data_IF_698563339754
#
_entry.id   IF_698563339754
#
_cell.length_a   1.000
_cell.length_b   1.000
_cell.length_c   1.000
_cell.angle_alpha   90.00
_cell.angle_beta   90.00
_cell.angle_gamma   90.00
#
_symmetry.space_group_name_H-M   'P 1'
#
loop_
_entity.id
_entity.type
_entity.pdbx_description
1 polymer ?
2 polymer ?
3 non-polymer ?
4 non-polymer ?
5 water ?
#
# COMPACT_ATOMS: atom_id res chain seq x y z
N UNK A 2 -3.81 1.61 9.35
CA UNK A 2 -3.16 2.19 8.23
C UNK A 2 -3.07 1.26 7.06
N UNK A 3 -3.94 0.26 6.99
CA UNK A 3 -3.78 -0.67 5.89
C UNK A 3 -3.94 -0.05 4.50
N UNK A 4 -4.94 0.80 4.33
CA UNK A 4 -5.12 1.48 3.02
C UNK A 4 -3.88 2.33 2.67
N UNK A 5 -3.43 3.26 3.58
CA UNK A 5 -2.20 3.98 3.16
C UNK A 5 -0.95 3.12 3.03
N UNK A 6 -0.83 2.01 3.76
CA UNK A 6 0.29 1.08 3.50
C UNK A 6 0.28 0.61 2.04
N UNK A 7 -0.87 0.15 1.55
CA UNK A 7 -0.92 -0.30 0.14
C UNK A 7 -0.62 0.85 -0.81
N UNK A 8 -1.20 2.02 -0.56
CA UNK A 8 -0.97 3.15 -1.46
C UNK A 8 0.50 3.58 -1.41
N UNK A 9 1.14 3.52 -0.24
CA UNK A 9 2.55 3.90 -0.12
C UNK A 9 3.43 2.97 -0.95
N UNK A 10 3.15 1.66 -0.92
CA UNK A 10 3.88 0.73 -1.75
C UNK A 10 3.71 0.97 -3.24
N UNK A 11 2.46 1.12 -3.65
CA UNK A 11 2.18 1.48 -5.06
C UNK A 11 2.92 2.74 -5.47
N UNK A 12 2.93 3.74 -4.59
CA UNK A 12 3.64 5.00 -4.87
C UNK A 12 5.15 4.77 -5.03
N UNK A 13 5.75 3.99 -4.15
CA UNK A 13 7.18 3.71 -4.27
C UNK A 13 7.50 2.94 -5.54
N UNK A 14 6.58 2.07 -5.96
CA UNK A 14 6.85 1.20 -7.09
C UNK A 14 6.64 1.94 -8.42
N UNK A 15 5.68 2.85 -8.47
CA UNK A 15 5.27 3.49 -9.70
C UNK A 15 5.87 4.88 -9.87
N UNK A 16 6.05 5.57 -8.73
CA UNK A 16 6.55 6.95 -8.69
C UNK A 16 7.63 7.10 -7.62
N UNK A 17 8.73 6.36 -7.76
CA UNK A 17 9.71 6.38 -6.66
C UNK A 17 10.28 7.80 -6.47
N UNK A 18 10.37 8.62 -7.52
CA UNK A 18 10.97 9.97 -7.33
C UNK A 18 10.04 10.87 -6.51
N UNK A 19 8.73 10.68 -6.68
CA UNK A 19 7.76 11.40 -5.82
C UNK A 19 7.74 10.81 -4.41
N UNK A 20 7.75 9.49 -4.31
CA UNK A 20 7.70 8.84 -2.99
C UNK A 20 8.92 9.33 -2.17
N UNK A 21 10.11 9.29 -2.78
CA UNK A 21 11.24 10.03 -2.24
C UNK A 21 11.76 9.58 -0.89
N UNK A 22 12.63 10.42 -0.29
CA UNK A 22 13.21 10.08 1.01
C UNK A 22 12.23 9.87 2.12
N UNK A 23 11.06 10.47 2.11
CA UNK A 23 10.10 10.14 3.17
C UNK A 23 9.74 8.65 3.08
N UNK A 24 9.45 8.18 1.87
CA UNK A 24 9.13 6.79 1.78
C UNK A 24 10.29 5.97 2.33
N UNK A 25 11.51 6.35 1.95
CA UNK A 25 12.66 5.57 2.32
C UNK A 25 12.86 5.66 3.84
N UNK A 26 12.36 6.73 4.47
CA UNK A 26 12.49 6.83 5.94
C UNK A 26 11.46 5.96 6.69
N UNK A 27 10.37 5.54 6.02
CA UNK A 27 9.33 4.74 6.67
C UNK A 27 9.86 3.38 7.08
N UNK A 28 9.68 2.99 8.32
CA UNK A 28 10.17 1.71 8.74
C UNK A 28 9.35 0.49 8.29
N UNK A 29 9.99 -0.63 8.17
CA UNK A 29 9.28 -1.85 7.85
C UNK A 29 8.27 -2.20 8.93
N UNK A 30 8.61 -1.98 10.18
CA UNK A 30 7.71 -2.32 11.26
C UNK A 30 6.36 -1.59 11.18
N UNK A 31 6.37 -0.43 10.56
CA UNK A 31 5.17 0.33 10.42
C UNK A 31 4.23 -0.25 9.40
N UNK A 32 4.71 -1.17 8.61
CA UNK A 32 3.89 -1.86 7.66
C UNK A 32 3.32 -3.07 8.42
N UNK A 33 2.23 -2.83 9.12
CA UNK A 33 1.66 -3.86 9.96
C UNK A 33 1.20 -5.08 9.26
N UNK A 34 0.78 -4.92 8.04
CA UNK A 34 0.33 -6.07 7.26
C UNK A 34 1.54 -6.84 6.77
N UNK A 35 1.67 -8.10 7.18
CA UNK A 35 2.91 -8.83 6.84
C UNK A 35 3.33 -8.91 5.34
N UNK A 36 2.39 -9.01 4.39
CA UNK A 36 2.80 -9.10 3.00
C UNK A 36 3.25 -7.74 2.52
N UNK A 37 2.69 -6.69 3.10
CA UNK A 37 3.15 -5.33 2.80
C UNK A 37 4.54 -5.06 3.37
N UNK A 38 4.78 -5.51 4.62
CA UNK A 38 6.14 -5.40 5.17
C UNK A 38 7.14 -6.11 4.26
N UNK A 39 6.77 -7.28 3.71
CA UNK A 39 7.72 -7.95 2.83
C UNK A 39 8.01 -7.20 1.54
N UNK A 40 6.99 -6.52 0.96
CA UNK A 40 7.26 -5.66 -0.18
C UNK A 40 8.12 -4.46 0.23
N UNK A 41 7.81 -3.83 1.38
CA UNK A 41 8.62 -2.69 1.85
C UNK A 41 10.09 -3.09 1.99
N UNK A 42 10.32 -4.27 2.55
CA UNK A 42 11.71 -4.73 2.73
C UNK A 42 12.44 -4.94 1.41
N UNK A 43 11.78 -5.58 0.46
CA UNK A 43 12.30 -5.77 -0.89
C UNK A 43 12.65 -4.43 -1.51
N UNK A 44 11.78 -3.43 -1.38
CA UNK A 44 12.12 -2.13 -1.94
C UNK A 44 13.37 -1.54 -1.27
N UNK A 45 13.49 -1.68 0.06
CA UNK A 45 14.67 -1.19 0.79
C UNK A 45 15.89 -1.87 0.24
N UNK A 46 15.84 -3.20 0.14
CA UNK A 46 16.98 -3.97 -0.33
C UNK A 46 17.37 -3.62 -1.75
N UNK A 47 16.38 -3.35 -2.61
CA UNK A 47 16.65 -2.99 -3.99
C UNK A 47 17.33 -1.60 -4.11
N UNK A 48 17.48 -0.92 -2.97
CA UNK A 48 18.11 0.40 -2.95
C UNK A 48 17.22 1.59 -2.63
N UNK A 49 15.90 1.36 -2.46
CA UNK A 49 14.99 2.44 -2.12
C UNK A 49 14.76 3.36 -3.30
N UNK A 50 13.98 4.42 -3.10
CA UNK A 50 13.73 5.37 -4.17
C UNK A 50 15.02 6.04 -4.64
N UNK A 51 16.02 6.11 -3.78
CA UNK A 51 17.28 6.78 -4.17
C UNK A 51 18.07 6.02 -5.23
N UNK A 52 17.73 4.75 -5.47
CA UNK A 52 18.41 3.98 -6.51
C UNK A 52 18.23 4.65 -7.86
N UNK A 53 17.24 5.54 -7.95
CA UNK A 53 16.99 6.27 -9.18
C UNK A 53 16.54 5.41 -10.33
N UNK A 54 16.01 4.22 -10.02
CA UNK A 54 15.41 3.36 -11.04
C UNK A 54 13.90 3.61 -11.13
N UNK A 55 13.32 3.36 -12.28
CA UNK A 55 11.86 3.44 -12.40
C UNK A 55 11.36 2.45 -13.43
N UNK A 56 10.04 2.41 -13.62
CA UNK A 56 9.46 1.60 -14.66
C UNK A 56 9.71 0.10 -14.48
N UNK A 57 9.68 -0.64 -15.59
CA UNK A 57 9.88 -2.09 -15.57
C UNK A 57 11.21 -2.50 -14.92
N UNK A 58 12.27 -1.73 -15.19
CA UNK A 58 13.57 -2.00 -14.59
C UNK A 58 13.48 -2.00 -13.05
N UNK A 59 12.76 -1.01 -12.51
CA UNK A 59 12.63 -0.88 -11.05
C UNK A 59 11.82 -2.06 -10.51
N UNK A 60 10.75 -2.38 -11.16
CA UNK A 60 9.94 -3.48 -10.70
C UNK A 60 10.70 -4.77 -10.71
N UNK A 61 11.50 -5.00 -11.74
CA UNK A 61 12.26 -6.23 -11.81
C UNK A 61 13.26 -6.28 -10.67
N UNK A 63 13.11 -4.92 -7.76
CA UNK A 63 12.44 -5.21 -6.52
C UNK A 63 12.06 -6.68 -6.45
N UNK A 64 11.49 -7.23 -7.51
CA UNK A 64 11.12 -8.61 -7.51
C UNK A 64 12.38 -9.48 -7.28
N UNK A 65 13.53 -9.03 -7.76
CA UNK A 65 14.74 -9.82 -7.58
C UNK A 65 15.12 -10.00 -6.12
N UNK A 66 14.56 -9.19 -5.25
CA UNK A 66 14.97 -9.25 -3.84
C UNK A 66 14.14 -10.26 -3.05
N UNK A 67 13.15 -10.88 -3.70
CA UNK A 67 12.28 -11.85 -3.02
C UNK A 67 12.28 -13.23 -3.67
N UNK A 68 12.24 -14.25 -2.84
CA UNK A 68 12.06 -15.59 -3.37
C UNK A 68 10.66 -16.14 -3.09
N UNK A 69 9.78 -15.27 -2.57
CA UNK A 69 8.40 -15.67 -2.30
C UNK A 69 7.57 -15.44 -3.56
N UNK A 70 6.88 -16.48 -4.02
CA UNK A 70 5.98 -16.33 -5.15
C UNK A 70 4.86 -15.33 -4.81
N UNK A 71 4.40 -15.34 -3.57
CA UNK A 71 3.35 -14.43 -3.10
C UNK A 71 3.84 -12.99 -3.11
N UNK A 72 4.99 -12.73 -2.49
CA UNK A 72 5.55 -11.39 -2.49
C UNK A 72 5.86 -10.91 -3.90
N UNK A 73 6.42 -11.81 -4.71
CA UNK A 73 6.76 -11.46 -6.07
C UNK A 73 5.48 -11.05 -6.84
N UNK A 74 4.41 -11.80 -6.69
CA UNK A 74 3.16 -11.50 -7.42
C UNK A 74 2.57 -10.19 -6.91
N UNK A 75 2.74 -9.94 -5.62
CA UNK A 75 2.18 -8.71 -5.07
C UNK A 75 2.95 -7.49 -5.53
N UNK A 76 4.28 -7.58 -5.61
CA UNK A 76 5.06 -6.53 -6.25
C UNK A 76 4.51 -6.22 -7.67
N UNK A 77 4.29 -7.25 -8.46
CA UNK A 77 3.79 -7.02 -9.82
C UNK A 77 2.44 -6.35 -9.77
N UNK A 78 1.57 -6.85 -8.90
CA UNK A 78 0.24 -6.30 -8.76
C UNK A 78 0.28 -4.84 -8.33
N UNK A 79 1.06 -4.53 -7.30
CA UNK A 79 1.08 -3.16 -6.82
C UNK A 79 1.83 -2.22 -7.80
N UNK A 80 2.67 -2.79 -8.66
CA UNK A 80 3.45 -2.07 -9.64
C UNK A 80 2.60 -1.54 -10.78
N UNK A 81 1.43 -2.14 -10.99
CA UNK A 81 0.55 -1.71 -12.08
C UNK A 81 -0.83 -1.27 -11.63
N UNK A 82 -1.19 -1.43 -10.34
CA UNK A 82 -2.52 -1.11 -9.94
C UNK A 82 -2.69 0.41 -9.92
N UNK A 83 -3.80 0.87 -10.50
CA UNK A 83 -4.01 2.34 -10.58
C UNK A 83 -4.00 2.99 -9.20
N UNK A 84 -3.28 4.12 -9.07
CA UNK A 84 -3.47 5.07 -7.96
C UNK A 84 -4.56 6.02 -8.43
N UNK A 85 -5.71 5.96 -7.76
CA UNK A 85 -6.92 6.60 -8.32
C UNK A 85 -7.00 8.05 -7.82
N UNK A 86 -6.22 8.91 -8.47
CA UNK A 86 -6.14 10.32 -8.12
C UNK A 86 -5.76 11.06 -9.39
N UNK A 87 -6.14 12.32 -9.49
CA UNK A 87 -5.80 13.15 -10.66
C UNK A 87 -4.29 13.32 -10.71
N UNK A 88 -3.76 13.31 -11.93
CA UNK A 88 -2.29 13.45 -12.09
C UNK A 88 -1.76 14.70 -11.44
N UNK A 89 -2.47 15.83 -11.55
CA UNK A 89 -1.93 17.04 -10.93
C UNK A 89 -1.88 16.99 -9.41
N UNK A 90 -2.72 16.15 -8.82
CA UNK A 90 -2.81 15.98 -7.37
C UNK A 90 -1.96 14.83 -6.84
N UNK A 91 -1.29 14.10 -7.75
CA UNK A 91 -0.51 12.94 -7.32
C UNK A 91 0.64 13.24 -6.34
N UNK A 92 1.42 14.32 -6.57
CA UNK A 92 2.50 14.54 -5.59
C UNK A 92 1.95 14.77 -4.19
N UNK A 93 0.90 15.57 -4.03
CA UNK A 93 0.39 15.77 -2.68
C UNK A 93 -0.35 14.54 -2.14
N UNK A 94 -0.91 13.72 -3.03
CA UNK A 94 -1.59 12.50 -2.62
C UNK A 94 -0.56 11.57 -2.01
N UNK A 95 0.54 11.34 -2.74
CA UNK A 95 1.63 10.50 -2.26
C UNK A 95 2.21 11.02 -0.95
N UNK A 96 2.48 12.30 -0.83
CA UNK A 96 2.99 12.83 0.43
C UNK A 96 1.98 12.56 1.53
N UNK A 97 0.69 12.70 1.21
CA UNK A 97 -0.36 12.52 2.19
C UNK A 97 -0.43 11.09 2.73
N UNK A 98 -0.40 10.09 1.85
CA UNK A 98 -0.45 8.72 2.36
C UNK A 98 0.81 8.40 3.16
N UNK A 99 1.98 8.94 2.77
CA UNK A 99 3.22 8.64 3.54
C UNK A 99 3.13 9.32 4.90
N UNK A 100 2.56 10.51 4.94
CA UNK A 100 2.36 11.26 6.21
C UNK A 100 1.48 10.48 7.15
N UNK A 101 0.46 9.80 6.65
CA UNK A 101 -0.38 8.98 7.53
C UNK A 101 0.42 7.97 8.27
N UNK A 102 1.32 7.30 7.56
CA UNK A 102 2.12 6.28 8.14
C UNK A 102 3.14 6.89 9.08
N UNK A 103 3.75 7.98 8.68
CA UNK A 103 4.76 8.59 9.53
C UNK A 103 4.17 9.08 10.81
N UNK A 104 2.99 9.62 10.66
CA UNK A 104 2.45 10.21 11.90
C UNK A 104 2.05 9.25 13.16
N UNK A 105 1.64 8.11 12.63
CA UNK A 105 1.40 6.96 13.45
C UNK A 105 2.69 6.45 14.15
N UNK A 106 3.76 6.36 13.38
CA UNK A 106 5.04 5.96 13.90
C UNK A 106 5.60 7.02 14.85
N UNK A 107 5.55 8.28 14.41
CA UNK A 107 5.99 9.36 15.32
C UNK A 107 5.18 9.34 16.60
N UNK A 108 3.85 9.10 16.52
CA UNK A 108 3.04 8.99 17.74
C UNK A 108 3.63 8.03 18.77
N UNK A 109 4.08 6.88 18.30
CA UNK A 109 4.67 5.90 19.20
C UNK A 109 5.95 6.42 19.80
N UNK A 110 6.84 7.03 19.00
CA UNK A 110 8.09 7.54 19.54
C UNK A 110 7.82 8.67 20.53
N UNK A 111 6.83 9.51 20.22
CA UNK A 111 6.46 10.63 21.10
C UNK A 111 5.98 10.12 22.45
N UNK A 112 5.12 9.08 22.42
CA UNK A 112 4.60 8.53 23.67
C UNK A 112 5.75 7.99 24.51
N UNK A 113 6.70 7.29 23.87
CA UNK A 113 7.84 6.74 24.58
C UNK A 113 8.68 7.80 25.25
N UNK A 114 8.97 8.90 24.53
CA UNK A 114 9.81 9.96 25.05
C UNK A 114 9.07 10.64 26.22
N UNK A 115 7.78 10.90 26.05
CA UNK A 115 7.00 11.50 27.13
C UNK A 115 7.04 10.60 28.37
N UNK A 116 7.05 9.28 28.20
CA UNK A 116 6.94 8.43 29.38
C UNK A 116 8.25 8.52 30.13
N UNK A 117 9.36 8.58 29.39
CA UNK A 117 10.68 8.81 29.99
C UNK A 117 10.76 10.16 30.69
N UNK A 118 10.25 11.22 30.06
CA UNK A 118 10.36 12.55 30.68
C UNK A 118 9.53 12.67 31.95
N UNK A 119 8.40 11.96 32.01
CA UNK A 119 7.51 12.02 33.21
C UNK A 119 8.22 11.48 34.44
N UNK A 120 9.22 10.60 34.21
CA UNK A 120 10.07 10.05 35.28
C UNK A 120 11.26 10.92 35.67
N UNK A 122 13.08 15.00 36.28
CA UNK A 122 12.81 16.38 36.68
C UNK A 122 13.59 17.35 35.82
N UNK A 123 12.94 18.43 35.35
CA UNK A 123 13.76 19.39 34.62
C UNK A 123 14.83 20.11 35.45
N UNK A 124 14.73 20.04 36.77
CA UNK A 124 15.70 20.62 37.65
C UNK A 124 16.82 19.58 37.90
N UNK A 125 16.52 18.46 38.50
CA UNK A 125 17.57 17.51 38.80
C UNK A 125 18.28 16.89 37.64
N UNK A 126 17.56 16.74 36.53
CA UNK A 126 18.10 16.11 35.37
C UNK A 126 18.52 17.09 34.31
N UNK A 127 18.67 18.33 34.68
CA UNK A 127 19.17 19.37 33.83
C UNK A 127 19.35 19.21 32.36
N UNK A 128 20.58 19.02 31.96
CA UNK A 128 20.98 18.89 30.58
C UNK A 128 20.42 17.69 29.84
N UNK A 129 20.26 16.64 30.52
CA UNK A 129 19.69 15.44 29.98
C UNK A 129 18.20 15.71 29.65
N UNK A 130 17.54 16.41 30.54
CA UNK A 130 16.14 16.76 30.34
C UNK A 130 16.03 17.68 29.11
N UNK A 131 16.91 18.66 29.02
CA UNK A 131 16.91 19.52 27.86
C UNK A 131 17.07 18.72 26.58
N UNK A 132 17.99 17.74 26.61
CA UNK A 132 18.26 17.01 25.39
C UNK A 132 17.03 16.19 24.95
N UNK A 133 16.41 15.52 25.91
CA UNK A 133 15.32 14.66 25.57
C UNK A 133 14.08 15.48 25.24
N UNK A 134 13.90 16.59 25.95
CA UNK A 134 12.76 17.46 25.62
C UNK A 134 12.93 18.06 24.23
N UNK A 135 14.15 18.43 23.86
CA UNK A 135 14.41 18.90 22.50
C UNK A 135 14.07 17.86 21.47
N UNK A 136 14.36 16.59 21.73
CA UNK A 136 13.91 15.49 20.85
C UNK A 136 12.40 15.49 20.75
N UNK A 137 11.70 15.62 21.90
CA UNK A 137 10.23 15.65 21.87
C UNK A 137 9.70 16.80 21.06
N UNK A 138 10.25 18.01 21.23
CA UNK A 138 9.79 19.19 20.49
C UNK A 138 9.95 18.93 18.98
N UNK A 139 11.05 18.38 18.58
CA UNK A 139 11.20 18.12 17.16
C UNK A 139 10.16 17.16 16.60
N UNK A 141 7.14 16.36 18.04
CA UNK A 141 5.80 16.90 18.14
C UNK A 141 5.55 17.97 17.06
N UNK A 142 6.52 18.85 16.82
CA UNK A 142 6.35 19.87 15.79
C UNK A 142 6.17 19.21 14.44
N UNK A 143 6.98 18.18 14.13
CA UNK A 143 6.85 17.52 12.81
C UNK A 143 5.49 16.78 12.73
N UNK A 144 5.08 16.17 13.82
CA UNK A 144 3.80 15.48 13.77
C UNK A 144 2.68 16.44 13.43
N UNK A 145 2.71 17.60 14.04
CA UNK A 145 1.71 18.61 13.76
C UNK A 145 1.73 18.99 12.27
N UNK A 146 2.92 19.14 11.73
CA UNK A 146 3.08 19.48 10.32
C UNK A 146 2.53 18.35 9.41
N UNK A 147 2.78 17.11 9.77
CA UNK A 147 2.26 16.01 8.98
C UNK A 147 0.75 15.96 9.01
N UNK A 148 0.16 16.24 10.15
CA UNK A 148 -1.28 16.24 10.23
C UNK A 148 -1.84 17.16 9.17
N UNK A 149 -1.14 18.23 8.87
CA UNK A 149 -1.58 19.12 7.77
C UNK A 149 -1.32 18.53 6.39
N UNK A 150 -0.10 18.02 6.19
CA UNK A 150 0.29 17.30 4.96
C UNK A 150 -0.65 16.15 4.60
N UNK A 151 -1.03 15.36 5.62
CA UNK A 151 -1.78 14.11 5.41
C UNK A 151 -3.05 14.42 4.62
N UNK A 152 -3.39 15.70 4.55
CA UNK A 152 -4.53 16.11 3.76
C UNK A 152 -4.43 15.81 2.24
N UNK A 153 -3.26 15.66 1.64
CA UNK A 153 -3.25 15.28 0.23
C UNK A 153 -3.99 13.98 -0.13
N UNK A 154 -4.08 13.06 0.81
CA UNK A 154 -4.76 11.80 0.55
C UNK A 154 -6.26 11.94 0.42
N UNK A 155 -6.79 13.07 0.81
CA UNK A 155 -8.22 13.29 0.69
C UNK A 155 -8.62 13.47 -0.76
N UNK A 156 -7.65 13.59 -1.64
CA UNK A 156 -7.97 13.76 -3.06
C UNK A 156 -8.29 12.45 -3.77
N UNK A 157 -8.25 11.34 -3.05
CA UNK A 157 -8.62 10.04 -3.68
C UNK A 157 -9.95 10.14 -4.44
N UNK A 158 -10.00 9.53 -5.63
CA UNK A 158 -11.23 9.52 -6.43
C UNK A 158 -12.47 9.02 -5.72
N UNK A 159 -12.31 8.15 -4.72
CA UNK A 159 -13.49 7.61 -4.04
C UNK A 159 -13.83 8.34 -2.74
N UNK A 160 -13.04 9.38 -2.41
CA UNK A 160 -13.36 10.25 -1.28
C UNK A 160 -14.06 11.54 -1.76
N UNK A 161 -15.12 11.92 -1.04
CA UNK A 161 -15.85 13.10 -1.41
C UNK A 161 -16.01 13.92 -0.14
N UNK A 162 -15.70 15.21 -0.26
CA UNK A 162 -15.71 16.12 0.89
C UNK A 162 -17.14 16.43 1.34
N UNK B 1 -10.62 -31.03 -11.41
CA UNK B 1 -11.32 -31.26 -12.68
C UNK B 1 -10.69 -32.15 -13.73
N UNK B 2 -9.71 -32.95 -13.32
CA UNK B 2 -9.06 -33.81 -14.27
C UNK B 2 -9.93 -35.00 -14.64
N UNK B 3 -10.96 -35.28 -13.87
CA UNK B 3 -11.85 -36.39 -14.19
C UNK B 3 -12.96 -35.96 -15.17
N UNK B 4 -12.84 -34.80 -15.74
CA UNK B 4 -13.81 -34.32 -16.68
C UNK B 4 -13.25 -34.17 -18.04
N UNK B 5 -14.02 -34.40 -19.08
CA UNK B 5 -13.49 -34.12 -20.39
C UNK B 5 -13.23 -32.62 -20.48
N UNK B 6 -12.26 -32.22 -21.26
CA UNK B 6 -11.86 -30.84 -21.37
C UNK B 6 -12.95 -29.83 -21.73
N UNK B 7 -13.86 -30.20 -22.60
CA UNK B 7 -14.94 -29.35 -22.99
C UNK B 7 -15.90 -29.08 -21.82
N UNK B 8 -16.05 -30.01 -20.91
CA UNK B 8 -16.89 -29.76 -19.73
C UNK B 8 -16.10 -28.91 -18.73
N UNK B 9 -14.85 -29.26 -18.48
CA UNK B 9 -14.05 -28.44 -17.58
C UNK B 9 -14.03 -27.00 -18.11
N UNK B 10 -13.93 -26.84 -19.43
CA UNK B 10 -13.89 -25.53 -20.07
C UNK B 10 -15.17 -24.74 -19.91
N UNK B 11 -16.32 -25.37 -20.12
CA UNK B 11 -17.58 -24.64 -19.96
C UNK B 11 -17.75 -24.18 -18.51
N UNK B 12 -17.31 -25.01 -17.58
CA UNK B 12 -17.38 -24.59 -16.17
C UNK B 12 -16.48 -23.42 -15.89
N UNK B 13 -15.31 -23.35 -16.53
CA UNK B 13 -14.48 -22.14 -16.36
C UNK B 13 -15.12 -20.91 -16.99
N UNK B 14 -15.71 -21.08 -18.16
CA UNK B 14 -16.47 -20.04 -18.84
C UNK B 14 -17.64 -19.51 -17.96
N UNK B 15 -18.41 -20.41 -17.38
CA UNK B 15 -19.52 -20.05 -16.47
C UNK B 15 -18.99 -19.21 -15.32
N UNK B 16 -17.92 -19.68 -14.73
CA UNK B 16 -17.35 -18.98 -13.60
C UNK B 16 -16.85 -17.60 -13.99
N UNK B 17 -16.18 -17.48 -15.14
CA UNK B 17 -15.64 -16.17 -15.53
C UNK B 17 -16.73 -15.15 -15.79
N UNK B 18 -17.78 -15.61 -16.43
CA UNK B 18 -18.88 -14.72 -16.71
C UNK B 18 -19.55 -14.23 -15.42
N UNK B 19 -19.81 -15.15 -14.50
CA UNK B 19 -20.43 -14.79 -13.25
C UNK B 19 -19.49 -13.88 -12.47
N UNK B 20 -18.21 -14.26 -12.37
CA UNK B 20 -17.30 -13.46 -11.59
C UNK B 20 -17.14 -12.07 -12.16
N UNK B 21 -17.13 -11.91 -13.49
CA UNK B 21 -17.06 -10.56 -14.07
C UNK B 21 -18.21 -9.71 -13.57
N UNK B 22 -19.39 -10.28 -13.46
CA UNK B 22 -20.53 -9.54 -12.97
C UNK B 22 -20.40 -9.22 -11.49
N UNK B 23 -19.86 -10.15 -10.74
CA UNK B 23 -19.65 -9.93 -9.29
C UNK B 23 -18.56 -8.89 -9.04
N UNK B 24 -17.52 -8.93 -9.86
CA UNK B 24 -16.47 -7.92 -9.84
C UNK B 24 -17.09 -6.52 -10.10
N UNK B 25 -17.98 -6.42 -11.07
CA UNK B 25 -18.67 -5.15 -11.28
C UNK B 25 -19.50 -4.70 -10.07
N UNK B 26 -20.11 -5.67 -9.39
CA UNK B 26 -20.94 -5.41 -8.21
C UNK B 26 -20.00 -4.84 -7.15
N UNK B 27 -18.89 -5.52 -6.89
CA UNK B 27 -17.95 -5.10 -5.85
C UNK B 27 -17.31 -3.74 -6.16
N UNK B 28 -16.90 -3.51 -7.40
CA UNK B 28 -16.37 -2.20 -7.77
C UNK B 28 -17.43 -1.14 -7.53
N UNK B 29 -18.69 -1.42 -7.85
CA UNK B 29 -19.74 -0.43 -7.58
C UNK B 29 -19.85 -0.11 -6.10
N UNK B 30 -19.71 -1.14 -5.28
CA UNK B 30 -19.81 -0.94 -3.81
C UNK B 30 -18.67 -0.05 -3.36
N UNK B 31 -17.46 -0.35 -3.85
CA UNK B 31 -16.28 0.45 -3.48
C UNK B 31 -16.43 1.89 -3.93
N UNK B 32 -17.08 2.13 -5.06
CA UNK B 32 -17.30 3.52 -5.53
C UNK B 32 -18.24 4.29 -4.58
N UNK B 33 -18.99 3.59 -3.76
CA UNK B 33 -19.88 4.25 -2.78
C UNK B 33 -19.28 4.31 -1.39
N UNK B 35 -15.75 5.68 1.00
CA UNK B 35 -14.54 6.48 1.04
C UNK B 35 -13.38 5.73 1.67
N UNK B 36 -12.24 5.66 0.99
CA UNK B 36 -11.10 5.02 1.70
C UNK B 36 -10.48 5.87 2.81
N UNK B 37 -10.95 7.10 2.96
CA UNK B 37 -10.49 7.97 4.03
C UNK B 37 -11.36 7.75 5.24
N UNK B 38 -12.67 7.77 5.05
CA UNK B 38 -13.54 7.54 6.19
C UNK B 38 -13.75 6.12 6.57
N UNK B 39 -13.55 5.21 5.63
CA UNK B 39 -13.71 3.79 5.93
C UNK B 39 -12.53 3.03 5.35
N UNK B 40 -11.31 3.46 5.64
CA UNK B 40 -10.09 2.89 5.07
C UNK B 40 -10.02 1.39 5.27
N UNK B 41 -10.29 0.89 6.47
CA UNK B 41 -10.10 -0.53 6.74
C UNK B 41 -11.13 -1.36 6.01
N UNK B 42 -12.39 -0.90 5.99
CA UNK B 42 -13.42 -1.66 5.26
C UNK B 42 -13.15 -1.63 3.78
N UNK B 43 -12.76 -0.46 3.29
CA UNK B 43 -12.47 -0.25 1.89
C UNK B 43 -11.29 -1.13 1.52
N UNK B 44 -10.22 -1.09 2.30
CA UNK B 44 -9.05 -1.95 1.99
C UNK B 44 -9.42 -3.43 1.94
N UNK B 45 -10.22 -3.88 2.91
CA UNK B 45 -10.61 -5.27 2.98
C UNK B 45 -11.37 -5.70 1.73
N UNK B 46 -12.36 -4.88 1.38
CA UNK B 46 -13.18 -5.24 0.20
C UNK B 46 -12.33 -5.15 -1.08
N UNK B 47 -11.51 -4.11 -1.18
CA UNK B 47 -10.62 -3.96 -2.33
C UNK B 47 -9.71 -5.17 -2.47
N UNK B 48 -9.18 -5.68 -1.36
CA UNK B 48 -8.34 -6.86 -1.43
C UNK B 48 -9.06 -8.03 -2.07
N UNK B 49 -10.32 -8.23 -1.71
CA UNK B 49 -11.05 -9.36 -2.31
C UNK B 49 -11.37 -9.08 -3.78
N UNK B 50 -11.69 -7.82 -4.12
CA UNK B 50 -11.91 -7.46 -5.53
C UNK B 50 -10.67 -7.90 -6.32
N UNK B 51 -9.49 -7.54 -5.83
CA UNK B 51 -8.26 -7.82 -6.59
C UNK B 51 -8.04 -9.34 -6.71
N UNK B 52 -8.34 -10.09 -5.67
CA UNK B 52 -8.22 -11.54 -5.71
C UNK B 52 -9.19 -12.14 -6.72
N UNK B 54 -10.32 -10.61 -9.39
CA UNK B 54 -9.85 -10.24 -10.71
C UNK B 54 -8.72 -11.17 -11.16
N UNK B 55 -7.82 -11.49 -10.24
CA UNK B 55 -6.71 -12.38 -10.57
C UNK B 55 -7.26 -13.77 -10.88
N UNK B 56 -8.20 -14.26 -10.08
CA UNK B 56 -8.78 -15.60 -10.35
C UNK B 56 -9.52 -15.60 -11.67
N UNK B 57 -10.25 -14.53 -11.97
CA UNK B 57 -10.96 -14.43 -13.23
C UNK B 57 -10.00 -14.53 -14.43
N UNK B 58 -8.89 -13.82 -14.35
CA UNK B 58 -7.91 -13.93 -15.41
C UNK B 58 -7.43 -15.38 -15.56
N UNK B 59 -7.26 -16.08 -14.46
CA UNK B 59 -6.78 -17.44 -14.54
C UNK B 59 -7.84 -18.37 -15.15
N UNK B 60 -9.10 -18.09 -14.84
CA UNK B 60 -10.23 -18.88 -15.42
C UNK B 60 -10.38 -18.59 -16.90
N UNK B 61 -10.15 -17.34 -17.31
CA UNK B 61 -10.16 -17.02 -18.75
C UNK B 61 -9.13 -17.86 -19.50
N UNK B 62 -7.95 -18.02 -18.90
CA UNK B 62 -6.87 -18.79 -19.50
C UNK B 62 -7.20 -20.28 -19.52
N UNK B 63 -7.74 -20.79 -18.42
CA UNK B 63 -8.20 -22.20 -18.42
C UNK B 63 -9.33 -22.48 -19.45
N UNK B 64 -10.35 -21.63 -19.50
CA UNK B 64 -11.41 -21.84 -20.48
C UNK B 64 -10.86 -21.85 -21.93
N UNK B 65 -9.98 -20.90 -22.22
CA UNK B 65 -9.37 -20.82 -23.55
C UNK B 65 -8.60 -22.12 -23.85
N UNK B 66 -7.80 -22.56 -22.88
CA UNK B 66 -7.02 -23.78 -23.05
C UNK B 66 -7.87 -25.02 -23.24
N UNK B 67 -8.83 -25.22 -22.35
CA UNK B 67 -9.68 -26.37 -22.40
C UNK B 67 -10.63 -26.40 -23.59
N UNK B 68 -11.11 -25.27 -24.01
CA UNK B 68 -12.04 -25.22 -25.12
C UNK B 68 -11.36 -25.06 -26.47
N UNK B 69 -10.05 -25.18 -26.47
CA UNK B 69 -9.25 -25.12 -27.70
C UNK B 69 -9.48 -23.85 -28.50
N UNK B 70 -9.50 -22.73 -27.80
CA UNK B 70 -9.63 -21.43 -28.45
C UNK B 70 -8.35 -21.07 -29.22
N UNK B 71 -8.51 -20.30 -30.30
CA UNK B 71 -7.41 -20.01 -31.24
C UNK B 71 -7.15 -18.51 -31.33
#
# INVERSE_FOLDING_TARGET
PTLWPQREALKSALQYPALAGPVFDALTVEGFTHPEYAAVRAAIDTAGGTSAGLSGAQWLDXVRQQTTSTVTSALISELGVEAIQVDDDKLPRYIAGVLARLQEVWLGRQIAEVKSKLQRXSPIEQGDEYHALFGDLVAXEAYRRSLLEQASGDDLHHHHHH
DDKLPRYIAGVLARLQEVWLGRQIAEVKSKLQRXSPIEQGDEYHALFGDLVAXEAYRRSLLEQASGDDLHH
#
